data_IF_942756761187
#
_entry.id   IF_942756761187
#
_cell.length_a   1.000
_cell.length_b   1.000
_cell.length_c   1.000
_cell.angle_alpha   90.00
_cell.angle_beta   90.00
_cell.angle_gamma   90.00
#
_symmetry.space_group_name_H-M   'P 1'
#
loop_
_entity.id
_entity.type
_entity.pdbx_description
1 polymer ?
#
# COMPACT_ATOMS: atom_id res chain seq x y z
N UNK A 1 -37.90 54.20 4.01
CA UNK A 1 -36.85 53.59 2.88
C UNK A 1 -36.52 52.27 3.55
N UNK A 2 -37.65 51.63 2.65
CA UNK A 2 -37.22 50.08 2.49
C UNK A 2 -37.25 49.53 2.06
N UNK A 3 -36.36 47.92 2.26
CA UNK A 3 -35.39 47.55 0.84
C UNK A 3 -36.10 46.83 0.26
N UNK A 4 -35.93 46.46 -0.87
CA UNK A 4 -35.52 46.16 -2.30
C UNK A 4 -35.17 44.23 -2.35
N UNK A 5 -36.04 43.23 -2.43
CA UNK A 5 -35.78 42.35 -2.54
C UNK A 5 -35.27 41.65 -3.79
N UNK A 6 -34.33 40.93 -3.90
CA UNK A 6 -33.82 40.74 -5.57
C UNK A 6 -33.79 38.94 -5.57
N UNK A 7 -34.38 38.65 -6.40
CA UNK A 7 -34.81 37.11 -6.79
C UNK A 7 -33.30 36.30 -7.21
N UNK A 8 -33.33 35.04 -6.48
CA UNK A 8 -32.55 34.12 -6.44
C UNK A 8 -32.12 33.39 -8.09
N UNK A 9 -31.11 33.54 -8.59
CA UNK A 9 -30.43 33.31 -9.89
C UNK A 9 -30.61 31.70 -9.29
N UNK A 10 -30.83 30.81 -10.09
CA UNK A 10 -30.74 29.42 -10.79
C UNK A 10 -29.83 28.94 -10.62
N UNK A 11 -29.15 28.23 -10.16
CA UNK A 11 -27.42 27.04 -10.52
C UNK A 11 -28.48 26.06 -11.05
N UNK A 12 -28.60 25.83 -12.17
CA UNK A 12 -28.99 24.85 -13.38
C UNK A 12 -28.19 25.37 -14.62
N UNK A 13 -26.45 25.28 -14.56
CA UNK A 13 -25.49 25.32 -16.29
C UNK A 13 -24.29 25.56 -15.77
N UNK A 14 -24.06 24.21 -15.56
CA UNK A 14 -22.45 23.22 -15.42
C UNK A 14 -21.88 21.92 -15.43
N UNK A 15 -23.38 21.42 -15.74
CA UNK A 15 -22.76 19.76 -16.06
C UNK A 15 -22.46 19.49 -17.23
N UNK A 16 -21.93 19.76 -17.84
CA UNK A 16 -21.01 19.17 -19.14
C UNK A 16 -19.72 19.87 -19.75
N UNK A 17 -18.58 19.66 -18.60
CA UNK A 17 -17.32 19.33 -19.24
C UNK A 17 -16.50 18.68 -18.37
N UNK A 18 -16.52 17.21 -18.45
CA UNK A 18 -15.92 16.26 -17.84
C UNK A 18 -14.88 15.60 -18.75
N UNK A 19 -13.94 16.45 -19.49
CA UNK A 19 -12.62 16.09 -20.25
C UNK A 19 -11.98 15.01 -19.13
N UNK A 20 -12.05 14.03 -19.02
CA UNK A 20 -11.48 13.16 -18.64
C UNK A 20 -9.97 12.78 -19.77
N UNK A 21 -8.79 12.46 -19.15
CA UNK A 21 -7.10 12.21 -19.66
C UNK A 21 -7.70 10.80 -20.07
N UNK A 22 -7.53 10.03 -21.10
CA UNK A 22 -7.23 8.79 -21.47
C UNK A 22 -6.78 8.21 -20.20
N UNK A 23 -6.75 6.65 -20.31
CA UNK A 23 -5.43 5.79 -19.52
C UNK A 23 -4.31 5.51 -20.40
N UNK A 24 -3.39 6.30 -19.81
CA UNK A 24 -1.61 5.17 -20.17
C UNK A 24 -2.13 4.17 -20.55
N UNK A 25 -1.25 3.40 -21.55
CA UNK A 25 -1.25 2.33 -21.57
C UNK A 25 -0.28 1.55 -20.66
N UNK A 26 -0.58 0.54 -19.74
CA UNK A 26 0.15 -0.14 -18.74
C UNK A 26 1.88 -0.49 -19.44
N UNK A 27 2.64 -0.26 -18.30
CA UNK A 27 3.99 -0.39 -18.85
C UNK A 27 4.05 -2.08 -19.06
N UNK A 28 5.30 -2.47 -19.97
CA UNK A 28 5.65 -3.84 -20.21
C UNK A 28 6.03 -4.64 -18.77
N UNK A 29 5.91 -5.92 -18.82
CA UNK A 29 5.75 -6.87 -17.54
C UNK A 29 7.37 -7.29 -17.55
N UNK A 30 7.99 -7.11 -16.74
CA UNK A 30 9.81 -7.21 -16.81
C UNK A 30 9.71 -8.74 -16.68
N UNK A 31 10.61 -9.34 -17.15
CA UNK A 31 10.77 -10.70 -16.71
C UNK A 31 11.62 -11.32 -15.20
N UNK A 32 11.12 -12.28 -14.51
CA UNK A 32 11.83 -12.59 -13.57
C UNK A 32 12.95 -13.01 -13.82
N UNK A 33 13.77 -13.22 -13.34
CA UNK A 33 15.00 -13.77 -12.69
C UNK A 33 15.11 -14.78 -11.79
N UNK A 34 15.10 -15.79 -12.56
CA UNK A 34 14.66 -16.79 -11.21
C UNK A 34 16.51 -17.28 -11.05
N UNK A 35 16.79 -17.86 -9.43
CA UNK A 35 18.33 -17.59 -9.13
C UNK A 35 18.70 -19.46 -10.40
N UNK A 36 19.57 -19.36 -11.05
CA UNK A 36 20.16 -20.49 -10.93
C UNK A 36 20.73 -21.16 -10.18
N UNK A 37 20.32 -23.05 -9.64
CA UNK A 37 20.96 -23.81 -8.38
C UNK A 37 21.87 -23.84 -8.88
N UNK A 38 22.77 -23.62 -7.51
CA UNK A 38 23.97 -24.20 -7.60
C UNK A 38 24.62 -25.59 -7.35
N UNK A 39 25.60 -26.16 -8.21
CA UNK A 39 25.43 -27.62 -7.96
C UNK A 39 27.23 -27.66 -7.11
N UNK A 40 27.78 -28.67 -7.15
CA UNK A 40 29.12 -29.74 -6.73
C UNK A 40 29.05 -29.22 -5.49
N UNK A 41 29.16 -30.23 -4.53
CA UNK A 41 30.23 -31.32 -4.99
C UNK A 41 30.36 -32.08 -3.65
N UNK A 42 30.64 -34.12 -3.64
CA UNK A 42 31.43 -34.42 -2.85
C UNK A 42 32.19 -34.27 -1.61
N UNK A 43 31.59 -35.31 -0.44
CA UNK A 43 32.63 -35.74 0.55
C UNK A 43 31.79 -36.49 1.01
N UNK A 44 32.92 -37.98 1.61
CA UNK A 44 32.78 -38.99 2.18
C UNK A 44 32.35 -38.63 3.97
N UNK A 45 32.47 -39.56 4.37
CA UNK A 45 32.36 -40.50 5.87
C UNK A 45 31.56 -40.26 6.95
N UNK A 46 30.94 -41.92 7.05
CA UNK A 46 30.39 -42.28 8.60
C UNK A 46 31.31 -42.40 9.48
N UNK A 47 30.12 -42.19 10.56
CA UNK A 47 30.47 -43.14 11.21
C UNK A 47 29.21 -43.70 12.26
N UNK A 48 28.50 -44.92 12.54
CA UNK A 48 27.47 -45.58 12.98
C UNK A 48 27.76 -45.93 14.44
N UNK A 49 26.01 -45.32 15.02
CA UNK A 49 25.41 -45.68 16.20
C UNK A 49 23.87 -46.54 16.24
N UNK A 50 23.90 -46.88 16.96
CA UNK A 50 23.43 -48.71 17.06
C UNK A 50 21.82 -48.63 16.84
N UNK A 51 21.63 -49.95 15.99
CA UNK A 51 20.37 -50.73 16.34
C UNK A 51 19.85 -50.96 17.39
N UNK A 52 18.39 -50.62 17.53
CA UNK A 52 17.44 -51.23 18.85
C UNK A 52 15.89 -50.78 18.19
N UNK A 53 14.97 -51.88 18.68
CA UNK A 53 13.82 -52.07 18.84
C UNK A 53 12.39 -51.99 17.78
N UNK A 54 12.78 -53.05 17.02
CA UNK A 54 11.37 -53.55 16.53
C UNK A 54 10.33 -53.39 17.53
N UNK A 55 9.35 -52.96 17.15
CA UNK A 55 8.07 -52.95 17.99
C UNK A 55 6.60 -52.93 17.53
N UNK A 56 5.42 -53.18 17.14
CA UNK A 56 4.78 -53.68 16.57
C UNK A 56 3.85 -52.38 15.68
N UNK A 57 3.91 -52.14 14.35
CA UNK A 57 2.08 -51.00 14.03
C UNK A 57 1.07 -52.22 14.45
N UNK A 58 0.63 -50.87 15.40
CA UNK A 58 -1.06 -51.71 15.67
C UNK A 58 -1.75 -51.09 14.18
N UNK A 59 -2.07 -51.98 13.60
CA UNK A 59 -3.84 -51.86 12.90
C UNK A 59 -4.80 -50.63 13.58
N UNK A 60 -5.07 -49.77 13.57
CA UNK A 60 -6.16 -49.00 13.48
C UNK A 60 -7.57 -49.13 12.30
N UNK A 61 -8.37 -50.23 12.98
CA UNK A 61 -9.64 -50.65 11.33
C UNK A 61 -10.01 -49.71 11.36
N UNK A 62 -10.71 -49.38 9.85
CA UNK A 62 -11.02 -48.74 9.52
C UNK A 62 -12.53 -48.95 9.43
N UNK A 63 -12.60 -47.27 10.04
CA UNK A 63 -14.13 -46.94 10.32
C UNK A 63 -15.10 -47.12 9.08
N UNK A 64 -16.13 -46.89 9.12
CA UNK A 64 -16.88 -47.04 7.41
C UNK A 64 -16.70 -45.43 6.99
N UNK A 65 -16.75 -45.14 5.78
CA UNK A 65 -17.16 -43.55 4.95
C UNK A 65 -18.18 -43.34 5.49
N UNK A 66 -18.33 -41.83 5.99
CA UNK A 66 -19.14 -41.54 6.55
C UNK A 66 -20.25 -41.18 5.16
N UNK A 67 -21.40 -40.45 4.80
CA UNK A 67 -21.75 -40.16 3.60
C UNK A 67 -21.15 -38.80 3.76
N UNK A 68 -20.75 -38.89 2.11
CA UNK A 68 -20.27 -37.81 1.27
C UNK A 68 -21.13 -36.98 1.61
N UNK A 69 -20.35 -35.76 2.58
CA UNK A 69 -20.89 -34.41 2.56
C UNK A 69 -20.71 -33.93 0.98
N UNK A 70 -21.75 -33.18 0.72
CA UNK A 70 -21.40 -33.17 -1.18
C UNK A 70 -20.76 -31.92 -0.91
N UNK A 71 -19.62 -31.84 -1.56
CA UNK A 71 -18.74 -31.05 -1.98
C UNK A 71 -19.51 -29.97 -2.83
N UNK A 72 -20.03 -28.95 -1.59
CA UNK A 72 -20.42 -27.53 -2.57
C UNK A 72 -19.27 -26.96 -2.82
N UNK A 73 -19.79 -26.91 -4.47
CA UNK A 73 -19.10 -26.48 -5.28
C UNK A 73 -19.09 -24.48 -4.84
N UNK A 74 -18.15 -23.91 -4.34
CA UNK A 74 -18.11 -22.34 -3.88
C UNK A 74 -18.48 -21.60 -4.87
N UNK A 75 -19.40 -21.58 -5.39
CA UNK A 75 -19.75 -20.55 -6.33
C UNK A 75 -19.15 -19.33 -6.22
N UNK A 76 -18.30 -18.80 -7.45
CA UNK A 76 -17.44 -17.55 -7.48
C UNK A 76 -17.95 -16.60 -7.12
N UNK A 77 -18.26 -15.85 -5.47
CA UNK A 77 -19.25 -14.66 -5.80
C UNK A 77 -19.81 -14.78 -4.90
N UNK A 78 -20.71 -16.12 -3.58
CA UNK A 78 -21.06 -15.74 -3.09
C UNK A 78 -20.50 -15.29 -2.03
N UNK A 79 -20.23 -13.98 -1.38
CA UNK A 79 -19.66 -13.51 -0.46
C UNK A 79 -21.09 -13.11 0.15
N UNK A 80 -21.13 -13.55 1.42
CA UNK A 80 -22.49 -12.79 1.83
C UNK A 80 -22.47 -11.41 2.58
N UNK A 81 -23.44 -10.99 2.94
CA UNK A 81 -23.34 -9.65 3.54
C UNK A 81 -22.61 -9.29 4.41
N UNK A 82 -21.43 -8.36 3.60
CA UNK A 82 -20.57 -7.50 4.39
C UNK A 82 -20.44 -6.95 5.46
N UNK A 83 -20.01 -7.32 6.36
CA UNK A 83 -20.31 -6.85 8.17
C UNK A 83 -19.82 -5.87 8.44
N UNK A 84 -18.24 -5.51 7.56
CA UNK A 84 -17.77 -4.27 7.97
C UNK A 84 -16.51 -4.44 6.58
N UNK A 85 -16.15 -2.73 6.90
CA UNK A 85 -15.46 -2.04 5.69
C UNK A 85 -14.26 -1.69 6.90
N UNK A 86 -12.95 -1.85 6.14
CA UNK A 86 -11.60 -1.59 6.78
C UNK A 86 -11.04 -0.92 6.11
N UNK A 87 -10.82 0.94 5.77
CA UNK A 87 -10.11 1.51 5.08
C UNK A 87 -8.70 1.50 5.48
N UNK A 88 -8.13 1.45 4.22
CA UNK A 88 -6.66 2.18 4.64
C UNK A 88 -6.65 3.86 4.18
N UNK A 89 -5.84 4.53 4.25
CA UNK A 89 -5.67 5.94 4.35
C UNK A 89 -5.09 5.87 3.07
N UNK A 90 -3.54 6.16 3.04
CA UNK A 90 -2.42 6.55 2.00
C UNK A 90 -3.34 5.38 0.69
N UNK A 91 -2.78 6.27 -0.59
CA UNK A 91 -3.28 5.38 -1.50
C UNK A 91 -4.97 5.40 -1.26
N UNK A 92 -5.33 4.81 -0.60
CA UNK A 92 -6.97 4.16 -0.68
C UNK A 92 -8.04 6.18 -0.73
N UNK A 93 -7.90 6.37 0.35
CA UNK A 93 -8.70 7.69 0.97
C UNK A 93 -8.01 9.18 0.41
N UNK A 94 -6.21 8.93 0.14
CA UNK A 94 -5.51 10.65 0.51
C UNK A 94 -4.52 9.79 -0.30
N UNK A 95 -4.54 11.48 -1.65
CA UNK A 95 -3.68 11.33 -2.16
C UNK A 95 -2.17 11.53 -2.19
N UNK A 96 -1.66 10.96 -1.34
CA UNK A 96 -0.53 11.42 -0.31
C UNK A 96 1.04 11.61 -1.02
N UNK A 97 1.26 10.43 -1.88
CA UNK A 97 2.22 10.13 -2.29
C UNK A 97 3.30 11.28 -2.99
N UNK A 98 2.62 11.85 -3.68
CA UNK A 98 3.38 13.01 -4.53
C UNK A 98 3.56 14.19 -3.38
N UNK A 99 2.96 14.76 -2.62
CA UNK A 99 2.67 15.62 -1.33
C UNK A 99 4.21 15.09 -0.49
N UNK A 100 4.01 13.63 -0.52
CA UNK A 100 4.85 13.79 0.75
C UNK A 100 6.44 13.81 0.12
N UNK A 101 6.29 13.21 -1.41
CA UNK A 101 8.16 13.67 -2.19
C UNK A 101 8.49 14.96 -2.12
N UNK A 102 7.37 15.38 -2.20
CA UNK A 102 7.50 17.19 -2.07
C UNK A 102 8.10 17.82 -0.82
N UNK A 103 7.51 16.84 0.21
CA UNK A 103 8.03 17.40 1.51
C UNK A 103 9.57 16.74 1.73
N UNK A 104 9.45 15.40 1.12
CA UNK A 104 11.00 15.03 1.63
C UNK A 104 12.13 15.91 0.52
N UNK A 105 11.87 16.53 -0.36
CA UNK A 105 12.40 17.50 -1.46
C UNK A 105 12.89 18.50 -0.62
N UNK A 106 12.11 19.02 0.03
CA UNK A 106 12.24 20.06 0.76
C UNK A 106 13.18 20.01 1.99
N UNK A 107 12.70 19.27 3.04
CA UNK A 107 13.97 18.29 3.71
C UNK A 107 15.41 18.54 3.29
N UNK A 108 15.46 17.79 2.24
CA UNK A 108 16.74 17.61 1.60
C UNK A 108 17.70 18.78 1.25
N UNK A 109 16.58 19.91 0.71
CA UNK A 109 17.10 20.82 0.39
C UNK A 109 17.64 21.92 1.82
N UNK A 110 16.81 21.92 2.92
CA UNK A 110 17.10 22.43 4.13
C UNK A 110 18.39 21.83 4.54
N UNK A 111 18.90 20.76 4.06
CA UNK A 111 20.12 19.55 4.25
C UNK A 111 21.79 20.05 3.62
N UNK A 112 21.13 21.25 2.16
CA UNK A 112 21.92 21.40 1.17
C UNK A 112 22.32 20.47 -0.03
N UNK A 113 21.36 19.43 -0.02
CA UNK A 113 21.35 18.15 -0.99
C UNK A 113 20.65 18.65 -2.01
N UNK A 114 20.66 18.43 -3.14
CA UNK A 114 19.82 18.58 -4.36
C UNK A 114 19.32 16.79 -4.52
N UNK A 115 17.72 17.15 -5.07
CA UNK A 115 17.01 15.49 -4.55
C UNK A 115 15.57 16.43 -5.81
N UNK A 116 15.23 15.43 -6.19
CA UNK A 116 14.20 15.30 -7.10
C UNK A 116 13.02 14.57 -6.37
N UNK A 117 11.72 15.10 -6.70
CA UNK A 117 10.44 13.59 -6.36
C UNK A 117 10.82 12.91 -6.73
N UNK A 118 11.39 12.39 -7.83
CA UNK A 118 11.88 10.93 -8.84
C UNK A 118 12.67 9.86 -8.00
N UNK A 119 13.76 10.84 -7.41
CA UNK A 119 14.87 9.85 -6.38
C UNK A 119 13.94 9.24 -5.03
N UNK A 120 12.59 9.82 -5.08
CA UNK A 120 11.73 9.02 -3.94
C UNK A 120 11.42 7.67 -4.16
N UNK A 121 10.81 7.68 -5.70
CA UNK A 121 9.98 6.74 -6.33
C UNK A 121 10.85 5.33 -6.02
N UNK A 122 11.57 5.09 -5.92
CA UNK A 122 12.11 3.27 -5.64
C UNK A 122 12.07 3.28 -3.69
N UNK A 123 11.93 4.37 -3.22
CA UNK A 123 11.71 4.30 -1.69
C UNK A 123 9.99 4.29 -1.26
N UNK A 124 9.11 4.68 -1.63
CA UNK A 124 8.06 4.99 -1.60
C UNK A 124 7.06 3.30 -1.48
N UNK A 125 6.43 3.26 -0.17
CA UNK A 125 6.19 2.00 0.40
C UNK A 125 7.12 1.10 1.35
N UNK A 126 8.47 1.33 1.43
CA UNK A 126 9.22 1.03 2.30
C UNK A 126 9.15 1.16 4.01
N UNK A 127 8.21 2.05 4.18
CA UNK A 127 8.70 2.71 5.51
C UNK A 127 9.30 4.28 5.28
N UNK A 128 9.30 5.02 6.27
CA UNK A 128 9.22 6.25 6.03
C UNK A 128 11.42 5.92 6.66
N UNK A 129 11.76 5.41 7.09
CA UNK A 129 13.33 5.47 7.63
C UNK A 129 13.60 5.20 6.31
N UNK A 130 13.59 3.97 5.53
CA UNK A 130 13.90 3.92 4.31
C UNK A 130 13.72 4.79 3.18
N UNK A 131 12.60 5.04 2.88
CA UNK A 131 12.39 6.53 2.07
C UNK A 131 13.24 7.69 2.15
N UNK A 132 13.53 8.31 3.40
CA UNK A 132 14.32 9.26 3.52
C UNK A 132 16.10 8.76 3.91
N UNK A 133 16.24 7.49 4.41
CA UNK A 133 17.55 7.14 5.01
C UNK A 133 18.04 6.36 3.14
N UNK A 134 17.02 5.72 2.74
CA UNK A 134 17.32 5.71 1.14
C UNK A 134 18.04 6.53 0.40
N UNK A 135 17.72 7.60 0.10
CA UNK A 135 17.43 8.35 -0.36
C UNK A 135 19.02 9.51 0.08
N UNK A 136 19.03 9.16 1.31
CA UNK A 136 20.34 10.17 1.74
C UNK A 136 21.00 9.23 1.59
N UNK A 137 21.34 7.79 1.42
CA UNK A 137 22.53 7.09 1.22
C UNK A 137 23.13 6.62 0.05
N UNK A 138 21.98 7.20 -1.54
CA UNK A 138 22.25 6.58 -2.53
C UNK A 138 23.24 8.56 -2.88
N UNK A 139 22.60 9.50 -2.05
CA UNK A 139 23.03 10.50 -1.99
C UNK A 139 24.36 11.13 -1.68
N UNK A 140 24.62 10.28 -0.82
CA UNK A 140 26.07 10.27 -0.04
C UNK A 140 26.16 11.11 1.26
N UNK A 141 25.00 11.53 2.10
CA UNK A 141 25.11 11.87 3.21
C UNK A 141 25.35 11.51 3.85
N UNK A 142 26.77 11.92 4.91
CA UNK A 142 27.09 11.40 5.96
C UNK A 142 26.87 11.38 7.19
N UNK A 143 26.75 12.23 7.86
CA UNK A 143 25.85 12.66 9.36
C UNK A 143 24.39 12.57 9.13
N UNK A 144 23.65 11.76 8.19
CA UNK A 144 21.76 11.64 8.46
C UNK A 144 21.15 11.08 9.63
N UNK A 145 20.65 11.72 9.76
CA UNK A 145 19.77 11.15 11.25
C UNK A 145 18.50 11.09 10.64
N UNK A 146 18.21 9.64 10.60
CA UNK A 146 16.79 9.51 10.53
C UNK A 146 15.87 9.75 11.02
N UNK A 147 16.07 9.97 12.68
CA UNK A 147 15.39 10.53 13.54
C UNK A 147 14.50 11.90 13.29
N UNK A 148 15.84 12.31 13.04
CA UNK A 148 15.25 14.24 12.97
C UNK A 148 14.92 14.94 11.81
N UNK A 149 15.05 13.56 10.54
CA UNK A 149 14.66 13.67 9.22
C UNK A 149 12.94 13.20 9.65
N UNK A 150 13.08 12.39 9.81
CA UNK A 150 11.68 11.89 9.56
C UNK A 150 10.51 12.79 10.37
N UNK A 151 11.06 13.41 11.66
CA UNK A 151 10.87 14.77 12.31
C UNK A 151 10.12 15.79 11.73
N UNK A 152 11.60 16.54 10.89
CA UNK A 152 11.18 17.16 10.08
C UNK A 152 9.97 16.97 8.91
N UNK A 153 10.66 16.22 8.28
CA UNK A 153 9.55 15.69 7.40
C UNK A 153 8.10 16.00 7.40
N UNK A 154 7.46 15.06 8.73
CA UNK A 154 6.30 15.78 9.27
C UNK A 154 5.93 17.04 9.28
N UNK A 155 6.74 17.63 9.80
CA UNK A 155 6.58 19.16 10.30
C UNK A 155 6.41 20.06 8.49
N UNK A 156 7.36 19.58 7.75
CA UNK A 156 7.15 20.02 6.23
C UNK A 156 5.34 19.44 5.89
N UNK A 157 5.46 18.52 6.25
CA UNK A 157 4.61 17.85 5.54
C UNK A 157 2.82 18.04 5.82
N UNK A 158 3.11 18.44 6.89
CA UNK A 158 1.50 19.23 8.28
C UNK A 158 1.25 20.22 7.12
N UNK A 159 2.57 21.33 7.25
CA UNK A 159 2.71 22.72 7.71
C UNK A 159 2.66 23.22 6.28
N UNK A 160 2.61 22.61 5.05
CA UNK A 160 2.77 22.72 3.56
C UNK A 160 1.73 22.09 2.64
N UNK A 161 1.33 20.59 3.42
CA UNK A 161 1.26 19.82 2.21
C UNK A 161 -0.26 19.10 2.52
N UNK A 162 -0.19 19.11 3.77
CA UNK A 162 -1.32 18.26 4.13
C UNK A 162 -2.65 19.21 5.49
N UNK A 163 -2.69 20.47 4.74
CA UNK A 163 -3.30 20.98 5.90
C UNK A 163 -4.90 20.44 5.55
N UNK A 164 -5.97 21.04 6.13
CA UNK A 164 -7.32 20.92 6.28
C UNK A 164 -7.68 21.65 4.89
N UNK A 165 -8.27 21.01 4.41
CA UNK A 165 -8.88 21.43 2.58
C UNK A 165 -7.56 21.27 1.84
N UNK A 166 -6.36 20.70 1.83
CA UNK A 166 -5.87 20.74 0.88
C UNK A 166 -5.66 19.83 0.01
N UNK A 167 -7.19 19.25 -0.24
CA UNK A 167 -7.35 18.56 -1.34
C UNK A 167 -6.86 17.68 -1.81
N UNK A 168 -6.19 16.55 -0.19
CA UNK A 168 -5.27 15.83 -0.64
C UNK A 168 -6.22 14.57 -0.59
N UNK A 169 -7.57 14.26 -0.41
CA UNK A 169 -8.48 13.12 -0.32
C UNK A 169 -8.77 13.05 -1.85
N UNK A 170 -8.88 11.91 -1.92
CA UNK A 170 -9.56 11.14 -3.18
C UNK A 170 -11.00 11.29 -3.58
N UNK A 171 -11.11 11.89 -4.94
CA UNK A 171 -12.63 12.33 -5.30
C UNK A 171 -13.34 11.09 -5.04
N UNK A 172 -14.52 11.10 -4.45
CA UNK A 172 -15.30 9.86 -4.13
C UNK A 172 -14.89 9.36 -2.63
N UNK A 173 -13.99 9.56 -2.05
CA UNK A 173 -13.43 8.75 -0.44
C UNK A 173 -14.49 9.14 0.71
N UNK A 174 -15.21 10.48 0.25
CA UNK A 174 -15.82 11.01 1.14
C UNK A 174 -17.32 10.16 1.34
N UNK A 175 -17.75 10.63 0.08
CA UNK A 175 -18.94 10.01 -0.38
C UNK A 175 -19.21 8.32 0.20
N UNK A 176 -17.84 7.80 -0.14
CA UNK A 176 -17.54 6.27 -0.23
C UNK A 176 -17.70 5.54 1.22
N UNK A 177 -17.52 6.80 2.58
CA UNK A 177 -16.86 6.24 3.86
C UNK A 177 -18.24 6.68 4.53
N UNK A 178 -18.96 7.43 3.86
CA UNK A 178 -20.50 8.35 4.00
C UNK A 178 -21.67 6.78 3.62
N UNK A 179 -21.75 6.30 2.65
CA UNK A 179 -22.45 5.31 2.34
C UNK A 179 -22.10 3.93 2.96
N UNK A 180 -20.86 3.91 3.36
CA UNK A 180 -21.04 2.74 4.56
C UNK A 180 -21.14 2.99 5.86
N UNK A 181 -20.99 4.36 5.74
CA UNK A 181 -21.72 4.78 7.52
C UNK A 181 -23.36 4.32 7.71
N UNK A 182 -23.77 4.54 6.68
CA UNK A 182 -25.74 4.20 6.34
C UNK A 182 -25.91 2.81 6.33
N UNK A 183 -25.20 1.92 6.03
CA UNK A 183 -25.53 0.58 5.52
C UNK A 183 -25.19 -0.70 6.00
N UNK A 184 -23.87 -0.35 7.19
CA UNK A 184 -23.92 -1.37 8.24
C UNK A 184 -24.35 -0.63 9.45
#
# INVERSE_FOLDING_TARGET
MARQIVPSRSFHSLLTSRHYPLPSPAPPLRPLLLPKALSRATAAATPQLPRRGRRPVVAASASAPAPSSSETEAVPGAWGKVSAVLFDMDGVLCNSEEPSRRAAVDVFAEMGVDVTVDDFIPFTGTGEANFLGGVARVKGVKDFSTESAKKRFFEIYLDKYAKPNSGIGFPGALELIMSAKTQV
#
